data_IF_534350842662
#
_entry.id   IF_534350842662
#
_cell.length_a   1.000
_cell.length_b   1.000
_cell.length_c   1.000
_cell.angle_alpha   90.00
_cell.angle_beta   90.00
_cell.angle_gamma   90.00
#
_symmetry.space_group_name_H-M   'P 1'
#
loop_
_entity.id
_entity.type
_entity.pdbx_description
1 polymer ?
#
# COMPACT_ATOMS: atom_id res chain seq x y z
N UNK A 1 28.58 -3.97 0.04
CA UNK A 1 28.38 -3.02 0.73
C UNK A 1 27.07 -2.10 0.06
N UNK A 2 25.74 -2.58 0.24
CA UNK A 2 24.65 -1.35 -0.09
C UNK A 2 23.28 -1.71 0.69
N UNK A 3 23.13 -1.12 1.93
CA UNK A 3 21.85 -1.05 2.24
C UNK A 3 21.77 -0.56 3.92
N UNK A 4 22.47 -0.20 4.25
CA UNK A 4 22.27 1.19 5.63
C UNK A 4 21.50 2.52 5.04
N UNK A 5 21.48 2.56 4.02
CA UNK A 5 21.01 4.30 3.18
C UNK A 5 19.55 3.89 3.47
N UNK A 6 18.76 2.98 2.97
CA UNK A 6 17.52 2.55 3.26
C UNK A 6 16.67 2.95 4.07
N UNK A 7 16.65 2.51 5.33
CA UNK A 7 16.36 2.81 6.87
C UNK A 7 16.06 4.54 7.16
N UNK A 8 17.47 5.17 6.32
CA UNK A 8 18.07 6.90 6.71
C UNK A 8 16.63 7.34 5.59
N UNK A 9 17.03 6.57 4.69
CA UNK A 9 15.77 7.42 3.74
C UNK A 9 14.64 7.50 3.96
N UNK A 10 13.72 6.15 4.60
CA UNK A 10 12.53 5.78 4.85
C UNK A 10 12.25 7.06 6.31
N UNK A 11 13.32 6.74 7.15
CA UNK A 11 12.54 7.90 8.61
C UNK A 11 12.81 9.06 7.98
N UNK A 12 14.01 9.57 7.34
CA UNK A 12 14.33 10.80 6.96
C UNK A 12 14.66 11.93 7.86
N UNK A 13 14.83 13.33 7.62
CA UNK A 13 15.04 14.45 8.61
C UNK A 13 14.10 14.55 9.84
N UNK A 14 14.09 14.02 11.08
CA UNK A 14 13.24 14.24 11.89
C UNK A 14 12.10 13.51 11.73
N UNK A 15 12.37 12.34 11.43
CA UNK A 15 10.77 11.33 11.02
C UNK A 15 9.84 12.04 9.67
N UNK A 16 10.00 12.49 9.46
CA UNK A 16 9.25 13.47 8.31
C UNK A 16 9.33 12.74 6.94
N UNK A 17 10.24 11.70 6.75
CA UNK A 17 9.47 11.12 5.32
C UNK A 17 8.61 9.99 5.78
N UNK A 18 8.62 8.96 7.04
CA UNK A 18 8.35 8.03 7.63
C UNK A 18 6.98 8.73 8.24
N UNK A 19 6.49 9.68 8.47
CA UNK A 19 5.52 10.80 9.39
C UNK A 19 4.75 11.08 7.35
N UNK A 20 4.97 11.44 7.17
CA UNK A 20 4.39 11.85 5.60
C UNK A 20 3.69 10.22 5.21
N UNK A 21 4.43 9.08 4.95
CA UNK A 21 4.32 7.80 4.61
C UNK A 21 2.80 6.99 6.09
N UNK A 22 3.09 7.44 7.28
CA UNK A 22 2.11 6.75 8.39
C UNK A 22 0.75 7.69 7.69
N UNK A 23 0.96 9.24 7.45
CA UNK A 23 -0.32 9.92 7.29
C UNK A 23 -0.82 9.17 6.05
N UNK A 24 0.09 9.27 4.97
CA UNK A 24 -0.91 8.85 3.60
C UNK A 24 -1.33 7.39 3.74
N UNK A 25 -1.10 6.44 3.94
CA UNK A 25 -1.47 5.23 4.62
C UNK A 25 -1.95 5.03 5.21
N UNK A 26 -2.55 5.35 6.48
CA UNK A 26 -3.00 5.61 8.03
C UNK A 26 -2.48 4.10 8.50
N UNK A 27 -1.11 3.70 8.03
CA UNK A 27 -0.47 2.58 8.86
C UNK A 27 0.41 3.18 10.00
N UNK A 28 0.75 2.17 10.99
CA UNK A 28 2.48 2.75 11.37
C UNK A 28 3.35 1.67 11.16
N UNK A 29 4.33 2.89 11.17
CA UNK A 29 5.69 2.46 10.61
C UNK A 29 6.83 1.93 12.19
N UNK A 30 7.50 0.70 12.15
CA UNK A 30 8.23 0.55 13.23
C UNK A 30 9.46 0.23 12.69
N UNK A 31 10.49 0.69 12.73
CA UNK A 31 12.03 0.72 12.79
C UNK A 31 12.39 0.40 14.13
N UNK A 32 13.15 -1.43 13.72
CA UNK A 32 13.67 -1.62 15.31
C UNK A 32 15.41 -1.87 14.58
N UNK A 33 16.26 -2.75 15.54
CA UNK A 33 17.47 -3.07 15.55
C UNK A 33 17.85 -4.10 14.17
N UNK A 34 16.88 -5.01 13.88
CA UNK A 34 17.01 -6.11 12.58
C UNK A 34 17.24 -5.25 11.59
N UNK A 35 18.40 -5.21 10.75
CA UNK A 35 19.16 -4.66 9.84
C UNK A 35 18.09 -5.35 8.43
N UNK A 36 18.05 -4.49 7.57
CA UNK A 36 17.31 -3.95 7.01
C UNK A 36 15.91 -4.13 6.81
N UNK A 37 15.28 -4.41 7.96
CA UNK A 37 14.15 -4.82 8.06
C UNK A 37 13.00 -3.54 8.53
N UNK A 38 11.25 -3.01 7.95
CA UNK A 38 10.70 -2.66 8.27
C UNK A 38 9.41 -2.80 8.47
N UNK A 39 8.77 -2.85 9.55
CA UNK A 39 7.56 -3.48 10.24
C UNK A 39 6.60 -2.55 9.80
N UNK A 40 5.17 -2.88 9.13
CA UNK A 40 4.66 -1.96 8.69
C UNK A 40 2.79 -2.64 9.92
N UNK A 41 2.73 -1.89 10.29
CA UNK A 41 1.21 -2.44 10.99
C UNK A 41 -0.03 -1.41 11.08
N UNK A 42 -0.67 -2.28 10.73
CA UNK A 42 -2.44 -1.75 10.84
C UNK A 42 -3.43 -2.78 10.67
N UNK A 43 -4.23 -3.15 11.26
CA UNK A 43 -5.77 -3.66 11.51
C UNK A 43 -6.58 -3.84 9.86
N UNK A 44 -6.49 -2.49 9.34
CA UNK A 44 -7.48 -2.69 7.87
C UNK A 44 -6.42 -3.65 6.99
N UNK A 45 -6.86 -4.65 6.45
CA UNK A 45 -5.93 -5.14 5.60
C UNK A 45 -5.87 -4.46 4.12
N UNK A 46 -6.40 -3.71 3.48
CA UNK A 46 -6.60 -2.63 2.27
C UNK A 46 -5.76 -1.92 2.60
N UNK A 47 -5.19 -0.92 3.29
CA UNK A 47 -4.52 -0.60 4.48
C UNK A 47 -3.07 -0.84 4.35
N UNK A 48 -2.99 -2.07 4.76
CA UNK A 48 -1.72 -3.01 4.90
C UNK A 48 -1.18 -3.39 3.29
N UNK A 49 -2.31 -3.74 2.63
CA UNK A 49 -1.74 -3.70 1.18
C UNK A 49 -1.23 -2.67 0.63
N UNK A 50 -1.88 -1.81 0.80
CA UNK A 50 -1.11 -0.46 -0.09
C UNK A 50 -0.28 0.38 0.20
N UNK A 51 0.13 0.22 1.52
CA UNK A 51 1.07 0.32 2.15
C UNK A 51 2.24 -0.61 2.07
N UNK A 52 2.43 -2.10 1.91
CA UNK A 52 3.11 -2.82 1.56
C UNK A 52 3.76 -2.50 -0.05
N UNK A 53 3.07 -2.45 -0.99
CA UNK A 53 3.08 -2.07 -2.44
C UNK A 53 3.64 -0.86 -2.91
N UNK A 54 3.24 0.38 -1.76
CA UNK A 54 3.83 1.39 -1.62
C UNK A 54 5.51 1.71 -1.53
N UNK A 55 5.67 0.69 -0.12
CA UNK A 55 6.96 0.74 0.41
C UNK A 55 7.92 0.36 -0.59
N UNK A 56 7.76 -1.21 -1.31
CA UNK A 56 8.37 -1.90 -2.19
C UNK A 56 8.23 -0.90 -3.13
N UNK A 57 7.61 -0.15 -3.75
CA UNK A 57 8.03 0.69 -5.02
C UNK A 57 8.78 1.97 -4.58
N UNK A 58 8.74 2.47 -3.46
CA UNK A 58 9.68 3.41 -3.21
C UNK A 58 10.65 3.11 -2.52
N UNK A 59 10.85 1.79 -2.27
CA UNK A 59 12.51 0.99 -2.23
C UNK A 59 13.12 1.00 -3.60
N UNK A 60 12.53 0.19 -4.80
CA UNK A 60 12.59 -0.01 -5.70
C UNK A 60 12.93 1.54 -6.66
N UNK A 61 12.26 2.82 -6.47
CA UNK A 61 12.72 3.60 -7.21
C UNK A 61 13.84 4.27 -6.16
N UNK A 62 13.93 4.11 -5.29
CA UNK A 62 14.89 5.26 -3.95
C UNK A 62 14.65 6.33 -3.53
N UNK A 63 12.99 6.70 -4.43
CA UNK A 63 12.92 8.28 -4.02
C UNK A 63 11.86 8.44 -2.26
N UNK A 64 12.06 8.89 -1.89
CA UNK A 64 11.43 8.54 -0.40
C UNK A 64 10.70 10.59 0.11
N UNK A 65 10.78 11.45 -0.98
CA UNK A 65 10.18 13.00 -0.96
C UNK A 65 8.61 12.89 -0.50
N UNK A 66 8.17 13.81 0.55
CA UNK A 66 6.76 13.78 0.35
C UNK A 66 5.68 13.85 -0.73
N UNK A 67 6.13 14.29 -1.47
CA UNK A 67 5.00 14.09 -2.86
C UNK A 67 5.36 13.05 -3.42
N UNK A 68 6.63 12.23 -3.71
CA UNK A 68 6.80 10.77 -4.06
C UNK A 68 6.14 9.79 -3.50
N UNK A 69 6.01 10.33 -2.21
CA UNK A 69 5.03 9.15 -1.13
C UNK A 69 4.11 8.85 -1.30
N UNK A 70 3.21 10.59 -1.21
CA UNK A 70 2.33 10.68 -1.80
C UNK A 70 1.54 10.41 -3.00
N UNK A 71 2.17 10.22 -3.94
CA UNK A 71 1.74 9.90 -5.34
C UNK A 71 1.60 8.51 -5.48
N UNK A 72 2.72 7.87 -5.11
CA UNK A 72 3.28 6.27 -5.18
C UNK A 72 2.02 6.06 -4.14
N UNK A 73 1.53 6.48 -3.15
CA UNK A 73 0.41 5.73 -1.99
C UNK A 73 -0.97 6.13 -3.09
N UNK A 74 -1.12 6.82 -3.56
CA UNK A 74 -2.47 7.10 -4.39
C UNK A 74 -2.57 6.02 -4.82
N UNK A 75 -1.60 6.22 -6.38
CA UNK A 75 -1.19 5.19 -7.90
C UNK A 75 -1.84 3.74 -6.61
N UNK A 76 -0.93 3.33 -5.95
CA UNK A 76 -1.40 2.06 -5.26
C UNK A 76 -2.78 1.92 -4.74
N UNK A 77 -3.21 2.40 -4.39
CA UNK A 77 -4.83 2.93 -3.59
C UNK A 77 -5.43 2.52 -4.63
N UNK A 78 -5.73 3.29 -6.05
CA UNK A 78 -6.51 3.20 -7.07
C UNK A 78 -6.24 1.84 -8.14
N UNK A 79 -4.54 0.81 -8.19
CA UNK A 79 -4.78 -0.15 -8.48
C UNK A 79 -5.20 -1.34 -7.31
N UNK A 80 -5.36 -1.04 -6.32
CA UNK A 80 -5.84 -1.84 -5.59
C UNK A 80 -7.29 -2.11 -5.62
N UNK A 81 -7.70 -0.52 -6.07
CA UNK A 81 -9.41 -0.82 -6.20
C UNK A 81 -9.54 -1.55 -7.09
N UNK A 82 -8.99 -1.03 -8.47
CA UNK A 82 -9.20 -1.90 -9.64
C UNK A 82 -9.05 -3.68 -9.44
N UNK A 83 -8.12 -4.17 -8.68
CA UNK A 83 -8.18 -5.60 -8.63
C UNK A 83 -9.06 -5.88 -7.96
N UNK A 84 -9.50 -5.21 -7.29
CA UNK A 84 -10.80 -5.53 -5.98
C UNK A 84 -12.03 -5.86 -6.92
N UNK A 85 -12.15 -5.20 -7.73
CA UNK A 85 -13.46 -5.09 -8.97
C UNK A 85 -13.60 -5.92 -10.03
N UNK A 86 -12.20 -6.14 -10.45
CA UNK A 86 -11.67 -7.54 -11.36
C UNK A 86 -12.12 -8.79 -11.06
N UNK A 87 -11.77 -8.96 -9.04
CA UNK A 87 -12.06 -9.94 -8.37
C UNK A 87 -13.00 -10.42 -7.74
N UNK A 88 -13.79 -9.51 -7.47
CA UNK A 88 -15.46 -9.25 -7.84
C UNK A 88 -16.01 -9.85 -8.90
N UNK A 89 -15.84 -9.01 -10.32
CA UNK A 89 -16.35 -9.50 -11.82
C UNK A 89 -15.55 -11.27 -11.68
N UNK A 90 -14.69 -11.67 -11.83
CA UNK A 90 -14.27 -13.06 -11.51
C UNK A 90 -15.29 -14.16 -10.78
N UNK A 91 -15.06 -13.56 -9.70
CA UNK A 91 -16.00 -14.19 -8.86
C UNK A 91 -17.66 -14.61 -9.19
N UNK A 92 -18.10 -13.37 -9.67
CA UNK A 92 -20.01 -13.42 -10.83
C UNK A 92 -19.91 -14.03 -11.25
N UNK A 93 -18.27 -14.33 -12.51
CA UNK A 93 -18.56 -15.18 -13.61
C UNK A 93 -18.69 -16.85 -13.05
N UNK A 94 -17.53 -16.72 -12.20
CA UNK A 94 -17.61 -18.37 -11.50
C UNK A 94 -18.58 -18.92 -11.19
N UNK A 95 -19.34 -18.16 -10.39
CA UNK A 95 -20.62 -18.56 -9.94
C UNK A 95 -22.02 -18.50 -10.88
N UNK A 96 -21.56 -17.81 -12.10
CA UNK A 96 -22.78 -18.07 -13.37
C UNK A 96 -23.96 -16.80 -12.84
N UNK A 97 -23.62 -15.59 -12.03
CA UNK A 97 -24.39 -14.89 -11.50
C UNK A 97 -24.57 -13.94 -12.92
N UNK A 98 -25.58 -13.89 -13.92
CA UNK A 98 -25.54 -12.76 -15.15
C UNK A 98 -26.35 -11.66 -15.06
N UNK A 99 -27.30 -11.34 -13.76
CA UNK A 99 -28.01 -10.31 -13.68
C UNK A 99 -27.80 -9.81 -12.05
N UNK A 100 -26.93 -8.83 -11.99
CA UNK A 100 -26.45 -8.01 -10.99
C UNK A 100 -26.15 -6.83 -11.27
N UNK A 101 -26.56 -5.62 -10.52
CA UNK A 101 -26.46 -4.54 -10.34
C UNK A 101 -24.81 -4.24 -10.52
N UNK A 102 -24.67 -3.06 -11.18
CA UNK A 102 -23.33 -2.72 -11.66
C UNK A 102 -22.32 -2.63 -10.58
N UNK A 103 -23.08 -2.14 -9.09
CA UNK A 103 -22.46 -1.89 -7.44
C UNK A 103 -21.82 -3.24 -7.35
N UNK A 104 -22.25 -4.39 -7.71
CA UNK A 104 -22.11 -5.77 -6.93
C UNK A 104 -20.74 -6.42 -6.63
N UNK A 105 -20.08 -6.18 -8.51
CA UNK A 105 -18.84 -6.43 -8.24
C UNK A 105 -18.22 -5.82 -7.19
N UNK A 106 -18.02 -4.54 -6.93
CA UNK A 106 -17.22 -3.82 -5.91
C UNK A 106 -17.62 -4.08 -4.69
N UNK A 107 -18.87 -4.51 -4.05
CA UNK A 107 -18.87 -4.85 -2.38
C UNK A 107 -18.27 -6.23 -2.48
N UNK A 108 -18.43 -7.33 -3.93
CA UNK A 108 -17.94 -8.70 -3.31
C UNK A 108 -16.75 -8.64 -3.71
N UNK A 109 -16.07 -7.88 -4.10
CA UNK A 109 -14.08 -7.60 -4.35
C UNK A 109 -13.95 -6.85 -2.71
N UNK A 110 -14.80 -6.30 -2.02
CA UNK A 110 -14.03 -5.85 -0.77
C UNK A 110 -14.44 -7.00 0.49
N UNK A 111 -15.02 -7.97 0.61
CA UNK A 111 -15.62 -9.22 1.38
C UNK A 111 -14.16 -10.13 1.51
#
# INVERSE_FOLDING_TARGET
MPNEGIKSRIIGKEGRNVRTFETATGVKVVVDDTPDTVLLSSYDPARREIASRAMQQLIAGGGFTPARIEEVVERCRLALHEDMIKAGEKALVEIRAKDYHGDLPHYVGML
#
